data_IF_064199301652
#
_entry.id   IF_064199301652
#
_cell.length_a   1.000
_cell.length_b   1.000
_cell.length_c   1.000
_cell.angle_alpha   90.00
_cell.angle_beta   90.00
_cell.angle_gamma   90.00
#
_symmetry.space_group_name_H-M   'P 1'
#
loop_
_entity.id
_entity.type
_entity.pdbx_description
1 polymer ?
#
# COMPACT_ATOMS: atom_id res chain seq x y z
N UNK A 1 -9.58 7.13 -20.50
CA UNK A 1 -9.45 5.81 -19.46
C UNK A 1 -10.84 4.74 -19.85
N UNK A 2 -11.19 3.88 -20.52
CA UNK A 2 -12.57 3.61 -20.55
C UNK A 2 -13.64 2.39 -20.03
N UNK A 3 -14.50 2.57 -19.74
CA UNK A 3 -15.29 2.24 -19.35
C UNK A 3 -16.69 1.49 -19.28
N UNK A 4 -16.66 0.77 -19.18
CA UNK A 4 -18.22 -0.37 -19.32
C UNK A 4 -19.67 0.36 -19.76
N UNK A 5 -20.07 0.17 -20.62
CA UNK A 5 -21.39 0.24 -20.92
C UNK A 5 -22.47 -0.09 -20.12
N UNK A 6 -23.50 0.04 -19.18
CA UNK A 6 -24.44 -1.03 -18.82
C UNK A 6 -24.91 -2.14 -19.44
N UNK A 7 -24.68 -2.18 -20.90
CA UNK A 7 -24.83 -3.34 -21.58
C UNK A 7 -23.97 -4.04 -21.80
N UNK A 8 -22.76 -3.78 -21.55
CA UNK A 8 -21.70 -4.36 -21.46
C UNK A 8 -21.05 -4.78 -20.24
N UNK A 9 -21.68 -4.54 -18.75
CA UNK A 9 -21.93 -5.26 -17.30
C UNK A 9 -22.93 -6.40 -18.04
N UNK A 10 -24.03 -6.20 -18.52
CA UNK A 10 -24.41 -6.67 -18.13
C UNK A 10 -24.47 -7.95 -19.39
N UNK A 11 -24.00 -7.81 -20.66
CA UNK A 11 -23.43 -9.28 -20.91
C UNK A 11 -22.60 -10.07 -20.64
N UNK A 12 -21.22 -9.06 -19.96
CA UNK A 12 -20.05 -9.73 -18.63
C UNK A 12 -20.80 -10.51 -17.79
N UNK A 13 -21.73 -9.64 -17.05
CA UNK A 13 -21.90 -10.51 -15.99
C UNK A 13 -23.11 -11.76 -16.09
N UNK A 14 -23.95 -11.52 -16.72
CA UNK A 14 -25.17 -12.49 -17.60
C UNK A 14 -24.57 -13.57 -18.31
N UNK A 15 -23.89 -13.40 -19.28
CA UNK A 15 -23.83 -14.22 -20.01
C UNK A 15 -22.16 -14.67 -20.08
N UNK A 16 -20.81 -14.01 -19.96
CA UNK A 16 -19.50 -14.16 -20.48
C UNK A 16 -19.20 -15.00 -19.21
N UNK A 17 -19.42 -14.39 -17.49
CA UNK A 17 -19.24 -15.13 -16.78
C UNK A 17 -19.58 -16.52 -16.54
N UNK A 18 -21.01 -16.62 -16.33
CA UNK A 18 -21.76 -17.58 -16.76
C UNK A 18 -20.63 -18.93 -17.80
N UNK A 19 -20.60 -18.70 -19.30
CA UNK A 19 -20.31 -19.79 -20.00
C UNK A 19 -18.54 -19.65 -19.61
N UNK A 20 -18.06 -19.00 -19.49
CA UNK A 20 -16.37 -18.95 -18.86
C UNK A 20 -16.64 -19.84 -17.62
N UNK A 21 -17.35 -20.17 -16.82
CA UNK A 21 -17.49 -21.03 -15.49
C UNK A 21 -18.02 -22.36 -15.88
N UNK A 22 -19.14 -22.58 -17.28
CA UNK A 22 -19.55 -23.70 -18.02
C UNK A 22 -18.18 -24.83 -18.23
N UNK A 23 -17.22 -24.01 -19.09
CA UNK A 23 -15.57 -24.20 -19.01
C UNK A 23 -15.06 -24.55 -17.86
N UNK A 24 -15.11 -25.11 -17.10
CA UNK A 24 -14.62 -26.09 -15.95
C UNK A 24 -12.72 -25.53 -16.18
N UNK A 25 -12.21 -24.56 -15.23
CA UNK A 25 -11.16 -24.14 -15.45
C UNK A 25 -10.32 -25.54 -14.79
N UNK A 26 -9.14 -26.45 -15.97
CA UNK A 26 -9.20 -28.11 -15.39
C UNK A 26 -8.65 -28.09 -13.59
N UNK A 27 -8.82 -28.85 -13.20
CA UNK A 27 -8.88 -28.74 -11.32
C UNK A 27 -7.24 -28.29 -11.02
N UNK A 28 -6.21 -29.23 -11.66
CA UNK A 28 -4.77 -28.59 -11.82
C UNK A 28 -4.45 -27.07 -11.36
N UNK A 29 -5.53 -26.03 -12.52
CA UNK A 29 -5.07 -25.03 -12.53
C UNK A 29 -6.39 -23.84 -11.14
N UNK A 30 -7.05 -24.81 -10.75
CA UNK A 30 -7.89 -24.20 -9.88
C UNK A 30 -7.15 -24.12 -8.49
N UNK A 31 -6.43 -23.03 -7.73
CA UNK A 31 -6.14 -22.64 -6.62
C UNK A 31 -4.27 -23.37 -6.33
N UNK A 32 -4.01 -23.97 -5.24
CA UNK A 32 -2.89 -23.75 -4.57
C UNK A 32 -2.65 -25.54 -4.58
N UNK A 33 -2.07 -26.78 -5.26
CA UNK A 33 -2.07 -27.61 -5.12
C UNK A 33 -1.30 -28.48 -4.25
N UNK A 34 -1.77 -28.04 -2.78
CA UNK A 34 -0.71 -27.91 -1.55
C UNK A 34 -0.66 -29.60 -1.26
N UNK A 35 -1.85 -30.71 -2.23
CA UNK A 35 -1.04 -32.03 -1.85
C UNK A 35 0.26 -32.73 -2.93
N UNK A 36 0.83 -31.69 -4.23
CA UNK A 36 1.31 -32.00 -4.83
C UNK A 36 2.80 -31.01 -4.96
N UNK A 37 3.78 -31.51 -5.29
CA UNK A 37 5.46 -30.49 -5.55
C UNK A 37 4.75 -29.60 -6.91
N UNK A 38 5.71 -28.36 -7.18
CA UNK A 38 6.00 -27.59 -5.78
C UNK A 38 5.22 -26.91 -5.79
N UNK A 39 4.95 -26.51 -4.11
CA UNK A 39 4.53 -25.99 -3.31
C UNK A 39 5.46 -24.82 -2.56
N UNK A 40 6.54 -24.68 -3.16
CA UNK A 40 7.28 -23.53 -2.84
C UNK A 40 8.35 -23.32 -4.45
N UNK A 41 8.34 -22.32 -4.87
CA UNK A 41 9.55 -22.52 -5.99
C UNK A 41 10.98 -22.98 -5.59
N UNK A 42 11.34 -24.12 -6.59
CA UNK A 42 12.46 -25.13 -6.36
C UNK A 42 13.68 -24.40 -6.17
N UNK A 43 13.75 -22.76 -6.41
CA UNK A 43 14.72 -22.24 -6.29
C UNK A 43 14.90 -21.58 -5.59
N UNK A 44 16.21 -20.96 -4.16
CA UNK A 44 16.25 -20.29 -2.71
C UNK A 44 16.22 -18.97 -3.24
N UNK A 45 16.22 -18.21 -4.06
CA UNK A 45 16.54 -17.01 -4.43
C UNK A 45 14.58 -16.45 -4.38
N UNK A 46 14.92 -15.98 -2.85
CA UNK A 46 13.68 -14.90 -2.61
C UNK A 46 13.29 -13.68 -3.87
N UNK A 47 12.76 -13.42 -4.88
CA UNK A 47 12.36 -12.32 -5.67
C UNK A 47 11.15 -11.38 -5.15
N UNK A 48 11.69 -10.50 -5.19
CA UNK A 48 10.60 -9.14 -4.60
C UNK A 48 9.51 -8.95 -5.86
N UNK A 49 8.21 -9.40 -5.34
CA UNK A 49 7.27 -8.86 -6.52
C UNK A 49 7.90 -7.78 -7.93
N UNK A 50 7.68 -6.64 -7.17
CA UNK A 50 8.57 -5.29 -7.83
C UNK A 50 9.86 -5.68 -8.67
N UNK A 51 10.43 -6.88 -9.02
CA UNK A 51 11.45 -6.82 -9.46
C UNK A 51 11.10 -7.67 -10.70
N UNK A 52 10.20 -8.54 -10.90
CA UNK A 52 9.48 -9.21 -11.73
C UNK A 52 8.36 -8.70 -12.25
N UNK A 53 7.15 -8.04 -11.73
CA UNK A 53 6.08 -8.01 -12.27
C UNK A 53 5.98 -6.26 -13.30
N UNK A 54 7.12 -5.41 -13.02
CA UNK A 54 7.12 -4.26 -14.12
C UNK A 54 8.04 -4.41 -15.38
N UNK A 55 8.31 -5.66 -15.55
CA UNK A 55 9.21 -5.81 -16.77
C UNK A 55 10.03 -4.45 -17.54
N UNK A 56 10.49 -3.89 -16.27
CA UNK A 56 11.04 -2.90 -17.08
C UNK A 56 12.69 -3.13 -17.86
N UNK A 57 12.97 -3.94 -17.59
CA UNK A 57 13.42 -5.27 -18.73
C UNK A 57 13.37 -6.10 -19.30
N UNK A 58 13.12 -6.21 -20.47
CA UNK A 58 12.52 -7.45 -20.97
C UNK A 58 13.29 -8.49 -21.17
N UNK A 59 14.58 -8.28 -20.66
CA UNK A 59 15.14 -9.72 -20.74
C UNK A 59 15.75 -9.94 -19.17
N UNK A 60 15.41 -9.41 -18.07
CA UNK A 60 15.58 -9.16 -16.73
C UNK A 60 16.95 -9.18 -16.32
N UNK A 61 17.41 -8.34 -16.84
CA UNK A 61 18.94 -8.58 -17.11
C UNK A 61 19.13 -7.31 -15.74
N UNK A 62 18.49 -6.37 -15.22
CA UNK A 62 18.13 -5.63 -14.22
C UNK A 62 17.87 -6.42 -12.73
N UNK A 63 17.51 -7.28 -12.59
CA UNK A 63 17.40 -8.08 -11.90
C UNK A 63 18.87 -8.98 -11.55
N UNK A 64 19.63 -9.16 -12.80
CA UNK A 64 20.97 -9.47 -11.82
C UNK A 64 21.84 -9.37 -11.64
N UNK A 65 21.73 -7.45 -11.84
CA UNK A 65 22.35 -6.68 -12.10
C UNK A 65 22.47 -6.19 -10.44
N UNK A 66 21.05 -6.13 -10.07
CA UNK A 66 20.38 -5.55 -8.51
C UNK A 66 21.06 -6.80 -7.32
N UNK A 67 20.87 -8.35 -8.15
CA UNK A 67 20.92 -9.40 -7.07
C UNK A 67 21.97 -10.24 -6.73
N UNK A 68 22.90 -9.99 -7.74
CA UNK A 68 24.45 -10.83 -8.44
C UNK A 68 25.48 -10.20 -8.54
N UNK A 69 25.02 -8.72 -9.33
CA UNK A 69 26.54 -8.09 -9.37
C UNK A 69 26.43 -6.74 -8.48
N UNK A 70 25.37 -6.96 -7.48
CA UNK A 70 25.30 -5.86 -6.27
C UNK A 70 25.47 -4.24 -6.42
N UNK A 71 24.47 -3.69 -7.45
CA UNK A 71 24.54 -2.51 -8.89
C UNK A 71 23.14 -2.07 -7.92
N UNK A 72 22.82 -1.19 -7.05
CA UNK A 72 22.21 -0.37 -6.68
C UNK A 72 21.66 0.74 -7.69
N UNK A 73 20.37 0.66 -8.13
CA UNK A 73 20.29 2.38 -8.80
C UNK A 73 19.65 3.00 -7.36
N UNK A 74 19.91 4.54 -8.18
CA UNK A 74 20.11 6.35 -7.33
C UNK A 74 18.06 5.92 -7.49
N UNK A 75 17.74 6.19 -6.84
CA UNK A 75 16.00 6.86 -6.58
C UNK A 75 15.72 7.71 -7.49
N UNK A 76 15.04 7.76 -8.51
CA UNK A 76 14.16 8.73 -8.96
C UNK A 76 13.76 10.09 -8.21
N UNK A 77 13.12 11.00 -8.95
CA UNK A 77 12.49 12.04 -7.98
C UNK A 77 11.11 11.16 -8.11
N UNK A 78 10.47 10.61 -8.55
CA UNK A 78 9.33 10.28 -8.68
C UNK A 78 9.25 8.99 -7.15
N UNK A 79 10.69 7.86 -6.89
CA UNK A 79 10.61 7.05 -5.98
C UNK A 79 10.79 8.25 -4.52
N UNK A 80 11.72 9.29 -4.88
CA UNK A 80 11.90 9.71 -3.73
C UNK A 80 10.74 10.47 -2.71
N UNK A 81 9.94 10.99 -4.04
CA UNK A 81 8.41 11.43 -3.46
C UNK A 81 7.67 10.47 -2.77
N UNK A 82 7.55 9.00 -3.15
CA UNK A 82 6.63 8.18 -2.79
C UNK A 82 7.19 8.15 -1.57
N UNK A 83 8.82 7.93 -1.45
CA UNK A 83 8.91 7.67 -0.26
C UNK A 83 8.75 8.40 1.36
N UNK A 84 8.93 9.24 0.86
CA UNK A 84 8.37 11.02 1.69
C UNK A 84 6.53 10.68 1.98
N UNK A 85 6.05 10.36 1.05
CA UNK A 85 4.84 10.76 0.93
C UNK A 85 3.98 9.08 2.06
N UNK A 86 4.93 8.16 1.74
CA UNK A 86 5.04 6.97 2.17
C UNK A 86 5.28 7.03 3.84
N UNK A 87 6.19 7.59 3.75
CA UNK A 87 6.93 7.54 5.72
C UNK A 87 6.15 8.58 6.26
N UNK A 88 5.20 9.82 5.52
CA UNK A 88 4.23 10.58 6.61
C UNK A 88 3.25 9.70 6.84
N UNK A 89 2.44 8.96 6.01
CA UNK A 89 1.33 7.73 6.31
C UNK A 89 1.63 6.55 8.01
N UNK A 90 3.32 6.44 7.13
CA UNK A 90 3.12 5.32 8.14
C UNK A 90 3.61 5.86 9.40
N UNK A 91 4.35 7.01 9.69
CA UNK A 91 4.49 7.36 10.92
C UNK A 91 3.15 8.20 11.61
N UNK A 92 2.07 8.79 10.97
CA UNK A 92 0.80 9.23 11.54
C UNK A 92 0.18 7.80 12.31
N UNK A 93 -0.15 6.87 11.16
CA UNK A 93 -0.75 5.37 11.55
C UNK A 93 0.27 5.05 12.66
N UNK A 94 1.29 4.55 13.11
CA UNK A 94 2.04 3.98 14.23
C UNK A 94 2.02 5.48 15.59
N UNK A 95 1.44 6.49 15.16
CA UNK A 95 1.71 7.40 16.47
C UNK A 95 0.22 6.79 16.88
N UNK A 96 -0.63 7.26 15.79
CA UNK A 96 -2.17 6.65 16.36
C UNK A 96 -2.08 5.42 16.94
N UNK A 97 -1.70 4.40 16.57
CA UNK A 97 -1.41 2.77 17.12
C UNK A 97 -1.20 3.35 18.71
N UNK A 98 0.12 3.92 18.44
CA UNK A 98 1.06 3.34 19.77
C UNK A 98 -0.45 4.38 20.84
N UNK A 99 -0.79 5.57 20.55
CA UNK A 99 -2.10 5.88 21.63
C UNK A 99 -2.95 5.68 21.76
N UNK A 100 -3.89 4.70 20.68
CA UNK A 100 -5.02 3.62 21.03
C UNK A 100 -4.21 2.44 22.00
N UNK A 101 -3.38 2.21 21.74
CA UNK A 101 -2.83 0.78 22.53
C UNK A 101 -2.35 0.95 23.46
N UNK A 102 -1.60 2.32 24.32
CA UNK A 102 -1.41 3.16 25.41
C UNK A 102 -2.75 3.33 26.52
N UNK A 103 -3.61 4.15 25.66
CA UNK A 103 -4.60 4.66 26.48
C UNK A 103 -6.12 4.10 25.93
N UNK A 104 -6.02 3.07 25.28
CA UNK A 104 -7.04 2.49 25.15
C UNK A 104 -8.64 3.30 24.62
N UNK A 105 -9.63 2.87 25.51
CA UNK A 105 -10.98 3.80 24.82
C UNK A 105 -10.59 5.41 25.26
N UNK A 106 -10.25 5.87 26.23
CA UNK A 106 -9.18 7.08 26.57
C UNK A 106 -8.23 8.03 25.29
N UNK A 107 -8.39 7.00 24.45
CA UNK A 107 -7.22 7.51 23.27
C UNK A 107 -8.28 8.80 22.18
N UNK A 108 -8.99 9.73 22.62
CA UNK A 108 -9.82 10.49 21.99
C UNK A 108 -9.26 11.98 21.87
N UNK A 109 -8.33 11.91 23.28
CA UNK A 109 -7.82 13.15 23.64
C UNK A 109 -6.07 12.94 22.84
N UNK A 110 -5.28 12.15 22.71
CA UNK A 110 -4.05 12.05 22.42
C UNK A 110 -4.26 12.00 21.14
N UNK A 111 -5.45 11.71 20.33
CA UNK A 111 -5.35 11.21 18.99
C UNK A 111 -5.55 12.75 18.46
N UNK A 112 -6.13 13.77 18.76
CA UNK A 112 -6.50 14.82 18.84
C UNK A 112 -5.50 15.51 18.95
N UNK A 113 -4.32 15.43 19.63
CA UNK A 113 -3.00 16.30 19.92
C UNK A 113 -1.76 15.45 19.05
N UNK A 114 -2.18 14.79 17.98
CA UNK A 114 -1.24 14.49 17.16
C UNK A 114 -0.43 15.27 16.38
N UNK A 115 0.99 15.75 16.65
CA UNK A 115 1.56 16.98 15.90
C UNK A 115 2.15 16.02 14.34
N UNK A 116 2.23 17.16 13.55
CA UNK A 116 3.18 16.92 12.45
C UNK A 116 4.36 16.95 13.09
N UNK A 117 4.92 15.53 12.31
CA UNK A 117 6.50 15.17 12.31
C UNK A 117 7.42 16.36 11.51
N UNK A 118 7.79 17.11 12.25
CA UNK A 118 8.91 18.70 11.50
C UNK A 118 9.65 18.37 10.23
N UNK A 119 10.53 17.25 10.55
CA UNK A 119 11.72 16.82 9.91
C UNK A 119 11.76 15.48 9.42
N UNK A 120 10.42 15.34 8.13
CA UNK A 120 9.99 14.22 7.66
C UNK A 120 11.31 14.36 5.95
N UNK A 121 11.39 15.48 5.83
CA UNK A 121 12.16 15.91 4.35
C UNK A 121 13.80 15.80 4.23
N UNK A 122 14.47 15.82 6.05
CA UNK A 122 15.81 15.70 6.17
C UNK A 122 16.51 15.30 5.44
N UNK A 123 15.97 13.58 5.52
CA UNK A 123 16.30 12.40 5.26
C UNK A 123 16.58 12.18 3.50
N UNK A 124 16.17 13.04 2.94
CA UNK A 124 15.43 12.80 1.80
C UNK A 124 16.64 13.98 0.86
N UNK A 125 17.17 13.70 -0.37
CA UNK A 125 17.97 14.67 -1.32
C UNK A 125 17.15 15.25 -2.21
N UNK A 126 16.78 16.96 -1.90
CA UNK A 126 15.45 17.04 -2.64
C UNK A 126 16.29 18.19 -3.69
N UNK A 127 16.38 19.01 -4.68
CA UNK A 127 16.59 19.80 -5.33
C UNK A 127 15.56 21.07 -4.94
N UNK A 128 16.44 22.15 -4.46
CA UNK A 128 15.42 23.54 -4.57
C UNK A 128 14.86 23.63 -5.29
N UNK A 129 13.01 23.81 -5.10
CA UNK A 129 12.09 23.91 -5.75
C UNK A 129 10.85 22.25 -5.73
N UNK A 130 12.02 21.41 -5.72
CA UNK A 130 11.03 20.21 -5.99
C UNK A 130 10.45 20.38 -4.14
N UNK A 131 10.90 20.58 -3.34
CA UNK A 131 10.60 20.34 -2.20
C UNK A 131 9.27 21.13 -1.26
N UNK A 132 8.76 22.05 -2.12
CA UNK A 132 8.14 23.01 -2.07
C UNK A 132 6.83 22.33 -2.45
N UNK A 133 6.51 21.68 -3.36
CA UNK A 133 5.51 21.64 -4.09
C UNK A 133 5.17 19.65 -3.44
N UNK A 134 6.19 18.96 -3.15
CA UNK A 134 6.28 17.78 -2.49
C UNK A 134 5.64 18.29 -0.89
N UNK A 135 5.96 19.40 -0.32
CA UNK A 135 5.54 19.83 0.68
C UNK A 135 4.18 19.99 0.93
N UNK A 136 3.77 20.86 -0.11
CA UNK A 136 2.11 21.17 0.04
C UNK A 136 1.36 19.64 -0.40
N UNK A 137 2.19 18.53 -0.89
CA UNK A 137 1.33 17.51 -0.74
C UNK A 137 1.44 16.69 0.85
N UNK A 138 2.49 16.81 1.08
CA UNK A 138 2.47 16.32 2.58
C UNK A 138 1.89 16.98 3.51
N UNK A 139 1.92 18.17 3.71
CA UNK A 139 0.86 19.19 4.68
C UNK A 139 -0.60 18.20 4.30
N UNK A 140 -1.35 18.15 2.79
CA UNK A 140 -2.29 17.83 2.54
C UNK A 140 -2.72 16.42 2.95
N UNK A 141 -1.50 15.72 2.84
CA UNK A 141 -2.04 14.22 3.46
C UNK A 141 -1.99 13.86 4.37
N UNK A 142 -0.83 15.03 5.27
CA UNK A 142 -1.15 14.61 6.83
C UNK A 142 -2.64 15.19 7.18
N UNK A 143 -3.13 16.71 6.95
CA UNK A 143 -4.41 16.68 7.21
C UNK A 143 -5.58 16.17 6.67
N UNK A 144 -5.76 15.39 5.88
CA UNK A 144 -6.32 14.37 5.46
C UNK A 144 -6.33 12.92 6.23
N UNK A 145 -5.53 12.59 6.79
CA UNK A 145 -5.06 10.96 7.38
C UNK A 145 -5.59 11.96 8.79
N UNK A 146 -5.08 12.95 9.56
CA UNK A 146 -5.64 13.41 10.96
C UNK A 146 -6.79 13.24 10.89
N UNK A 147 -7.49 13.79 10.45
CA UNK A 147 -8.89 14.27 10.53
C UNK A 147 -9.73 13.17 10.24
N UNK A 148 -9.46 12.00 9.11
CA UNK A 148 -9.90 10.43 9.02
C UNK A 148 -9.23 10.06 10.35
N UNK A 149 -8.65 9.88 10.76
CA UNK A 149 -7.79 8.87 12.24
C UNK A 149 -8.40 8.99 13.34
N UNK A 150 -9.03 10.83 13.93
CA UNK A 150 -9.90 11.40 15.01
C UNK A 150 -11.07 11.16 14.62
N UNK A 151 -11.89 11.29 13.75
CA UNK A 151 -12.88 10.93 13.14
C UNK A 151 -13.37 9.72 13.62
N UNK A 152 -12.58 8.73 12.73
CA UNK A 152 -13.08 7.01 12.85
C UNK A 152 -12.81 6.68 14.63
N UNK A 153 -11.74 7.37 15.05
CA UNK A 153 -11.76 7.10 16.76
C UNK A 153 -13.14 7.77 17.46
N UNK A 154 -13.42 8.57 17.03
CA UNK A 154 -14.52 8.83 17.62
C UNK A 154 -15.95 8.75 17.43
N UNK A 155 -15.88 7.75 16.06
CA UNK A 155 -17.36 7.06 15.70
C UNK A 155 -17.02 5.55 16.04
N UNK A 156 -16.11 4.94 16.09
CA UNK A 156 -16.07 3.66 17.11
C UNK A 156 -16.42 3.56 18.65
N UNK A 157 -16.07 4.71 19.22
CA UNK A 157 -16.36 4.91 20.78
C UNK A 157 -17.54 5.26 20.50
N UNK A 158 -18.11 6.09 20.04
CA UNK A 158 -19.45 6.14 19.50
C UNK A 158 -20.52 5.22 19.43
N UNK A 159 -20.40 4.03 19.02
CA UNK A 159 -21.06 3.08 18.17
C UNK A 159 -20.51 1.87 19.33
N UNK A 160 -19.41 1.56 20.32
CA UNK A 160 -19.58 1.01 21.24
C UNK A 160 -19.05 1.43 22.51
N UNK A 161 -20.24 1.93 23.16
CA UNK A 161 -20.70 2.60 24.69
C UNK A 161 -20.03 1.43 25.49
N UNK A 162 -19.61 0.69 25.57
CA UNK A 162 -19.40 -0.72 26.41
C UNK A 162 -18.03 -1.52 25.82
N UNK A 163 -16.93 -0.93 25.05
CA UNK A 163 -15.84 -1.23 24.70
C UNK A 163 -14.61 -1.23 25.51
N UNK A 164 -15.20 -0.48 27.04
CA UNK A 164 -14.10 -0.31 28.07
C UNK A 164 -14.70 -0.84 29.16
N UNK A 165 -14.40 -1.53 30.36
CA UNK A 165 -14.69 -1.43 31.55
C UNK A 165 -16.06 -1.07 31.99
#
# INVERSE_FOLDING_TARGET
MYFLSQEEKRLLLRRLLPQARESGVHPDLRGWNWHQPPLSPIYEAKLGLYEIAGKYCPTSRDVYWRRVAGVKATPNAPMVEGQVLHRVITTIILEAKRIIYREGVECLEGLTALEQPGDLLEDFPLSQGVGEELWERVEALWRFEYHRIVARGGEVLARQPYIGP
#
